data_IF_791405840674
#
_entry.id   IF_791405840674
#
_cell.length_a   1.000
_cell.length_b   1.000
_cell.length_c   1.000
_cell.angle_alpha   90.00
_cell.angle_beta   90.00
_cell.angle_gamma   90.00
#
_symmetry.space_group_name_H-M   'P 1'
#
loop_
_entity.id
_entity.type
_entity.pdbx_description
1 polymer ?
#
# COMPACT_ATOMS: atom_id res chain seq x y z
N UNK A 1 -16.75 9.81 -17.10
CA UNK A 1 -16.50 8.42 -17.89
C UNK A 1 -15.68 7.72 -16.51
N UNK A 2 -16.83 7.06 -15.67
CA UNK A 2 -16.58 6.31 -14.53
C UNK A 2 -16.35 4.90 -14.56
N UNK A 3 -15.01 4.34 -14.93
CA UNK A 3 -14.55 3.16 -15.40
C UNK A 3 -15.47 1.80 -14.48
N UNK A 4 -15.92 0.75 -15.20
CA UNK A 4 -16.39 -0.14 -13.96
C UNK A 4 -15.24 -0.56 -13.59
N UNK A 5 -15.24 -1.17 -11.93
CA UNK A 5 -14.90 -2.12 -11.24
C UNK A 5 -14.24 -2.99 -11.91
N UNK A 6 -12.87 -3.26 -13.06
CA UNK A 6 -12.58 -4.74 -13.18
C UNK A 6 -12.30 -5.74 -12.33
N UNK A 7 -12.09 -6.68 -12.50
CA UNK A 7 -12.40 -8.03 -11.94
C UNK A 7 -10.54 -7.77 -10.43
N UNK A 8 -11.56 -8.84 -9.66
CA UNK A 8 -10.45 -8.61 -8.23
C UNK A 8 -8.86 -9.40 -8.81
N UNK A 9 -8.94 -9.62 -9.53
CA UNK A 9 -7.26 -9.95 -9.43
C UNK A 9 -6.55 -9.66 -10.79
N UNK A 10 -5.94 -8.76 -10.32
CA UNK A 10 -5.04 -7.37 -10.89
C UNK A 10 -3.94 -7.48 -10.37
N UNK A 11 -2.54 -7.26 -10.84
CA UNK A 11 -1.26 -6.86 -10.40
C UNK A 11 -0.73 -7.64 -9.35
N UNK A 12 0.72 -8.28 -9.37
CA UNK A 12 1.40 -9.01 -8.65
C UNK A 12 1.41 -8.69 -7.02
N UNK A 13 1.02 -9.66 -6.41
CA UNK A 13 0.59 -10.04 -4.83
C UNK A 13 1.22 -9.07 -4.18
N UNK A 14 2.90 -8.72 -4.08
CA UNK A 14 3.30 -7.98 -3.30
C UNK A 14 3.32 -6.23 -3.23
N UNK A 15 2.87 -6.11 -4.62
CA UNK A 15 2.26 -4.78 -5.14
C UNK A 15 1.28 -4.30 -5.18
N UNK A 16 0.14 -5.25 -4.63
CA UNK A 16 -1.17 -5.12 -4.32
C UNK A 16 -1.57 -4.34 -3.71
N UNK A 17 -2.43 -2.92 -4.09
CA UNK A 17 -2.92 -1.76 -3.29
C UNK A 17 -3.81 -2.28 -2.24
N UNK A 18 -3.99 -1.78 -1.08
CA UNK A 18 -5.26 -1.96 -0.20
C UNK A 18 -6.74 -2.37 -0.23
N UNK A 19 -6.83 -1.33 -1.50
CA UNK A 19 -8.83 -1.63 -1.76
C UNK A 19 -8.59 -3.35 -2.73
N UNK A 20 -7.69 -3.28 -3.45
CA UNK A 20 -7.63 -4.54 -4.00
C UNK A 20 -7.89 -6.04 -3.08
N UNK A 21 -6.82 -5.54 -2.36
CA UNK A 21 -6.94 -7.20 -1.18
C UNK A 21 -7.95 -6.99 -0.12
N UNK A 22 -8.48 -5.74 -0.14
CA UNK A 22 -10.06 -5.60 0.91
C UNK A 22 -11.23 -5.82 -0.18
N UNK A 23 -10.83 -6.27 -1.04
CA UNK A 23 -12.00 -6.51 -2.27
C UNK A 23 -13.03 -5.28 -2.60
N UNK A 24 -12.59 -3.91 -2.42
CA UNK A 24 -12.89 -3.05 -2.45
C UNK A 24 -13.28 -2.08 -4.03
N UNK A 25 -13.66 -1.09 -4.23
CA UNK A 25 -13.70 -0.29 -5.82
C UNK A 25 -12.47 0.72 -6.13
N UNK A 26 -12.17 0.28 -7.07
CA UNK A 26 -10.40 0.41 -7.53
C UNK A 26 -10.69 1.14 -8.82
N UNK A 27 -9.59 2.01 -9.17
CA UNK A 27 -9.52 2.69 -10.43
C UNK A 27 -7.69 3.05 -10.35
N UNK A 28 -7.42 3.94 -11.32
CA UNK A 28 -5.59 3.67 -11.42
C UNK A 28 -4.75 4.03 -10.49
N UNK A 29 -5.55 4.64 -9.57
CA UNK A 29 -4.50 4.69 -8.19
C UNK A 29 -3.91 3.76 -7.50
N UNK A 30 -4.16 2.74 -8.13
CA UNK A 30 -3.83 1.14 -7.68
C UNK A 30 -2.27 0.52 -8.35
N UNK A 31 -2.28 1.41 -9.59
CA UNK A 31 -1.27 1.58 -10.26
C UNK A 31 -0.19 2.42 -9.53
N UNK A 32 -0.59 3.64 -9.49
CA UNK A 32 0.19 4.67 -8.42
C UNK A 32 0.51 3.78 -6.97
N UNK A 33 -0.18 3.05 -6.27
CA UNK A 33 0.60 2.65 -5.12
C UNK A 33 1.39 1.64 -6.14
N UNK A 34 0.98 0.84 -6.42
CA UNK A 34 2.23 -0.29 -7.17
C UNK A 34 3.57 -0.12 -7.52
N UNK A 35 3.47 1.50 -7.87
CA UNK A 35 4.89 2.46 -8.47
C UNK A 35 5.46 2.69 -7.31
N UNK A 36 5.02 3.04 -5.86
CA UNK A 36 5.66 3.27 -4.93
C UNK A 36 5.90 2.59 -4.39
N UNK A 37 5.78 0.81 -4.38
CA UNK A 37 6.44 -0.20 -3.70
C UNK A 37 7.53 -0.40 -4.56
N UNK A 38 7.70 -0.43 -5.82
CA UNK A 38 8.35 -0.35 -6.91
C UNK A 38 9.61 0.49 -6.52
N UNK A 39 9.33 1.79 -6.83
CA UNK A 39 10.33 2.74 -6.55
C UNK A 39 11.31 2.91 -4.89
N UNK A 40 10.85 1.99 -4.39
CA UNK A 40 11.11 1.73 -3.31
C UNK A 40 12.82 0.21 -3.50
N UNK A 41 13.27 0.23 -5.20
CA UNK A 41 13.91 -0.66 -5.45
C UNK A 41 15.36 -0.36 -4.82
N UNK A 42 15.53 0.39 -3.67
CA UNK A 42 16.98 -0.04 -3.15
C UNK A 42 16.61 -1.02 -2.41
N UNK A 43 15.82 -1.46 -2.60
CA UNK A 43 15.55 -2.82 -1.47
C UNK A 43 14.56 -3.77 -2.72
N UNK A 44 14.71 -5.17 -2.07
CA UNK A 44 13.41 -6.11 -2.62
C UNK A 44 12.40 -5.20 -2.17
N UNK A 45 11.17 -5.68 -2.50
CA UNK A 45 9.95 -5.10 -2.50
C UNK A 45 9.57 -5.20 -1.08
N UNK A 46 8.86 -4.18 -0.28
CA UNK A 46 8.45 -4.37 1.29
C UNK A 46 7.85 -5.83 1.60
N UNK A 47 7.25 -6.16 0.72
CA UNK A 47 6.05 -7.42 0.95
C UNK A 47 6.98 -9.00 0.29
N UNK A 48 8.12 -8.58 -0.28
CA UNK A 48 8.16 -9.70 -1.08
C UNK A 48 8.82 -10.76 -0.51
N UNK A 49 9.47 -11.40 0.51
CA UNK A 49 9.80 -12.23 1.29
C UNK A 49 8.74 -12.47 2.24
N UNK A 50 7.73 -12.33 2.34
CA UNK A 50 7.20 -12.07 3.99
C UNK A 50 6.69 -12.93 4.37
N UNK A 51 6.52 -14.09 3.28
CA UNK A 51 6.03 -15.36 3.68
C UNK A 51 6.41 -16.78 2.66
N UNK A 52 6.65 -17.91 2.88
CA UNK A 52 6.72 -18.90 2.28
C UNK A 52 5.56 -19.78 2.20
N UNK A 53 4.38 -20.22 1.23
CA UNK A 53 3.58 -20.83 1.49
C UNK A 53 3.08 -21.27 0.41
N UNK A 54 1.40 -21.24 0.37
CA UNK A 54 0.42 -21.02 -0.45
C UNK A 54 0.16 -19.05 -1.26
N UNK A 55 -0.50 -20.02 -1.91
CA UNK A 55 -0.85 -18.66 -2.35
C UNK A 55 -1.72 -17.58 -1.62
N UNK A 56 -2.96 -18.37 -0.92
CA UNK A 56 -3.54 -17.72 0.03
C UNK A 56 -3.00 -17.07 1.12
N UNK A 57 -1.77 -18.30 1.57
CA UNK A 57 -0.93 -17.93 3.04
C UNK A 57 -0.54 -16.46 2.79
N UNK A 58 -0.01 -16.13 1.95
CA UNK A 58 0.89 -15.46 0.91
C UNK A 58 -0.13 -14.18 0.88
N UNK A 59 -1.39 -13.98 0.43
CA UNK A 59 -2.08 -12.95 0.20
C UNK A 59 -2.56 -12.79 1.73
N UNK A 60 -2.71 -13.65 2.60
CA UNK A 60 -3.08 -13.27 4.08
C UNK A 60 -2.04 -12.43 4.48
N UNK A 61 -0.91 -12.93 4.58
CA UNK A 61 0.84 -12.31 4.87
C UNK A 61 0.12 -10.87 4.70
N UNK A 62 0.84 -10.50 3.44
CA UNK A 62 0.78 -9.15 2.73
C UNK A 62 -0.39 -8.11 3.33
N UNK A 63 -1.54 -9.08 3.03
CA UNK A 63 -3.02 -8.13 3.72
C UNK A 63 -2.77 -7.48 4.84
N UNK A 64 -2.44 -8.66 5.77
CA UNK A 64 -2.01 -8.19 7.49
C UNK A 64 -1.38 -7.47 7.80
N UNK A 65 0.00 -7.53 7.07
CA UNK A 65 1.26 -6.88 6.95
C UNK A 65 0.58 -5.27 6.15
N UNK A 66 0.53 -5.17 5.33
CA UNK A 66 -0.43 -3.95 4.77
C UNK A 66 -1.31 -3.05 5.82
N UNK A 67 -1.99 -3.79 6.64
CA UNK A 67 -3.16 -3.80 7.35
C UNK A 67 -2.71 -2.84 8.77
N UNK A 68 -1.14 -3.28 9.57
CA UNK A 68 -0.42 -2.89 10.36
C UNK A 68 0.23 -1.82 9.78
N UNK A 69 0.96 -1.84 8.65
CA UNK A 69 1.88 -0.73 8.90
C UNK A 69 1.29 0.45 7.84
N UNK A 70 0.42 0.21 7.61
CA UNK A 70 -0.98 1.73 7.07
C UNK A 70 -1.91 2.35 8.77
N UNK A 71 -1.86 1.19 9.29
CA UNK A 71 -3.16 1.44 10.60
C UNK A 71 -4.50 1.60 9.54
N UNK A 72 -4.54 0.48 9.00
CA UNK A 72 -6.11 0.59 8.23
C UNK A 72 -6.74 0.59 9.26
N UNK A 73 -6.89 -0.15 10.58
CA UNK A 73 -8.27 0.43 12.07
C UNK A 73 -8.43 1.28 12.18
N UNK A 74 -7.54 1.78 11.85
CA UNK A 74 -7.55 3.93 12.14
C UNK A 74 -8.55 4.50 10.92
N UNK A 75 -8.85 3.96 9.45
CA UNK A 75 -9.99 4.45 8.68
C UNK A 75 -11.14 4.00 8.68
N UNK A 76 -12.30 4.78 8.43
CA UNK A 76 -13.58 4.23 8.45
C UNK A 76 -13.80 3.89 7.03
N UNK A 77 -12.93 3.72 5.85
CA UNK A 77 -12.89 3.27 4.59
C UNK A 77 -12.56 1.54 4.82
N UNK A 78 -12.11 0.61 5.97
CA UNK A 78 -11.75 -0.24 6.28
C UNK A 78 -12.45 -1.10 7.56
N UNK A 79 -12.56 -0.07 8.39
CA UNK A 79 -12.84 -0.03 9.87
C UNK A 79 -14.18 -0.36 10.11
N UNK A 80 -15.44 0.04 9.32
CA UNK A 80 -16.69 0.54 9.55
C UNK A 80 -17.44 -0.23 8.08
N UNK A 81 -16.11 -0.96 7.09
CA UNK A 81 -16.54 -1.78 5.80
C UNK A 81 -17.00 -3.19 6.55
N UNK A 82 -18.48 -3.71 6.41
CA UNK A 82 -17.93 -5.30 7.50
C UNK A 82 -17.67 -6.44 6.67
N UNK A 83 -17.24 -6.08 5.44
CA UNK A 83 -16.41 -7.59 4.59
C UNK A 83 -15.00 -6.80 4.93
N UNK A 84 -14.03 -6.07 4.89
CA UNK A 84 -13.01 -5.20 4.99
C UNK A 84 -12.47 -5.81 6.65
N UNK A 85 -13.28 -5.50 7.50
CA UNK A 85 -13.26 -6.17 9.06
C UNK A 85 -12.98 -6.89 9.07
N UNK A 86 -14.02 -8.21 8.41
CA UNK A 86 -13.66 -9.31 8.52
C UNK A 86 -12.36 -9.95 8.26
N UNK A 87 -11.37 -9.30 7.43
CA UNK A 87 -10.62 -9.55 6.76
C UNK A 87 -9.18 -9.16 7.45
N UNK A 88 -9.79 -7.90 8.07
CA UNK A 88 -8.00 -7.08 8.81
C UNK A 88 -7.84 -8.04 9.94
N UNK A 89 -6.61 -8.42 10.32
CA UNK A 89 -5.67 -8.54 11.59
C UNK A 89 -6.01 -8.01 12.85
N UNK A 90 -6.00 -8.83 13.63
CA UNK A 90 -6.21 -8.07 15.20
C UNK A 90 -5.54 -6.78 15.07
N UNK A 91 -5.73 -5.21 15.66
CA UNK A 91 -4.87 -4.31 15.61
C UNK A 91 -3.40 -4.34 16.42
N UNK A 92 -2.76 -3.69 15.60
CA UNK A 92 -1.41 -3.53 16.29
C UNK A 92 -1.00 -2.21 16.23
N UNK A 93 -1.62 -1.04 17.08
CA UNK A 93 -0.96 0.39 16.65
C UNK A 93 0.79 0.49 17.24
N UNK A 94 1.03 -0.18 17.89
CA UNK A 94 2.88 -0.28 18.35
C UNK A 94 3.15 -0.40 17.25
N UNK A 95 3.22 -1.17 15.85
CA UNK A 95 3.59 -2.04 15.30
C UNK A 95 3.66 -0.70 13.86
N UNK A 96 2.79 0.15 13.84
CA UNK A 96 2.06 1.30 12.47
C UNK A 96 2.70 2.13 12.29
N UNK A 97 2.79 2.21 11.05
CA UNK A 97 3.97 2.98 10.35
C UNK A 97 5.38 3.32 10.36
N UNK A 98 5.77 2.09 11.23
CA UNK A 98 7.55 1.53 11.20
C UNK A 98 7.99 1.07 9.63
N UNK A 99 7.25 1.13 8.74
CA UNK A 99 7.63 0.97 7.50
C UNK A 99 8.67 2.20 6.96
N UNK A 100 8.61 3.77 7.56
CA UNK A 100 9.12 4.87 7.40
C UNK A 100 10.55 4.44 8.34
N UNK A 101 10.36 4.09 9.88
CA UNK A 101 11.55 4.03 10.38
C UNK A 101 13.15 3.00 9.87
N UNK A 102 11.75 1.60 9.49
CA UNK A 102 12.65 0.94 8.28
C UNK A 102 13.63 1.71 7.09
N UNK A 103 12.69 2.32 6.35
CA UNK A 103 13.21 3.03 5.18
C UNK A 103 14.43 3.83 5.89
N UNK A 104 14.42 4.94 7.02
CA UNK A 104 15.07 5.28 7.54
C UNK A 104 16.73 4.77 7.76
N UNK A 105 16.49 3.12 8.69
CA UNK A 105 17.35 2.44 8.87
C UNK A 105 18.02 1.75 7.43
N UNK A 106 17.93 2.00 6.88
CA UNK A 106 18.28 1.33 5.08
C UNK A 106 18.69 2.19 4.16
N UNK A 107 19.04 3.48 5.21
CA UNK A 107 19.85 4.79 4.30
C UNK A 107 18.84 5.68 3.36
N UNK A 108 17.72 5.15 3.36
CA UNK A 108 16.65 6.32 2.22
C UNK A 108 16.47 7.75 2.92
N UNK A 109 16.51 8.53 2.26
CA UNK A 109 16.70 10.17 2.44
C UNK A 109 15.18 10.11 3.19
N UNK A 110 14.95 11.79 4.01
CA UNK A 110 13.89 11.55 4.76
C UNK A 110 12.63 12.47 3.32
N UNK A 111 13.10 13.19 2.82
CA UNK A 111 12.59 13.51 1.35
C UNK A 111 12.28 12.78 0.63
N UNK A 112 12.92 11.46 0.43
CA UNK A 112 12.15 10.33 -0.59
C UNK A 112 11.23 9.15 0.41
N UNK A 113 11.10 9.85 1.47
CA UNK A 113 10.34 8.88 2.53
C UNK A 113 8.92 9.64 2.50
N UNK A 114 9.15 11.08 3.05
CA UNK A 114 8.16 12.32 2.61
C UNK A 114 7.17 12.01 1.75
N UNK A 115 8.03 11.53 0.36
CA UNK A 115 7.52 11.62 -1.11
C UNK A 115 6.51 10.46 -1.02
N UNK A 116 6.96 9.24 -0.64
CA UNK A 116 6.65 7.89 -1.03
C UNK A 116 5.57 7.86 0.00
N UNK A 117 4.97 8.27 1.47
CA UNK A 117 4.14 8.71 1.81
C UNK A 117 2.81 9.20 1.45
N UNK A 118 3.26 10.16 0.50
CA UNK A 118 1.66 11.05 -0.52
C UNK A 118 1.88 9.83 -1.11
N UNK A 119 2.38 9.25 -1.80
CA UNK A 119 2.27 7.63 -2.53
C UNK A 119 1.81 6.85 -2.27
N UNK A 120 2.27 6.02 -1.38
CA UNK A 120 1.76 4.65 -0.08
C UNK A 120 0.24 4.83 0.71
N UNK A 121 -0.74 6.30 0.57
CA UNK A 121 -1.43 6.54 1.32
C UNK A 121 -2.10 5.62 1.26
N UNK A 122 -2.84 4.42 1.84
CA UNK A 122 -3.82 3.39 1.96
C UNK A 122 -5.52 3.94 1.63
N UNK A 123 -5.55 5.23 1.66
CA UNK A 123 -6.62 6.06 1.02
C UNK A 123 -6.52 6.19 -0.51
N UNK A 124 -7.59 5.76 -1.23
CA UNK A 124 -7.05 6.12 -2.64
C UNK A 124 -7.31 7.38 -3.31
N UNK A 125 -8.23 8.51 -2.57
CA UNK A 125 -8.79 9.66 -3.01
C UNK A 125 -7.37 10.60 -2.02
N UNK A 126 -6.06 10.02 -1.24
CA UNK A 126 -5.63 10.86 -0.40
C UNK A 126 -4.09 10.30 -1.16
N UNK A 127 -4.13 9.27 -2.26
CA UNK A 127 -2.57 8.89 -2.91
C UNK A 127 -2.25 10.40 -3.84
N UNK A 128 -1.46 10.78 -4.13
CA UNK A 128 -1.09 11.51 -5.44
C UNK A 128 -1.40 11.15 -6.76
N UNK A 129 -1.81 11.96 -7.71
CA UNK A 129 -2.00 11.60 -8.89
C UNK A 129 -0.66 11.71 -9.80
N UNK A 130 -0.59 10.49 -11.11
CA UNK A 130 0.45 10.41 -12.10
C UNK A 130 0.81 12.52 -12.28
N UNK A 131 0.06 13.14 -12.17
CA UNK A 131 0.03 14.65 -12.79
C UNK A 131 1.03 15.17 -11.24
N UNK A 132 0.27 14.66 -10.13
CA UNK A 132 0.92 15.59 -8.84
C UNK A 132 2.38 14.97 -8.58
N UNK A 133 2.65 13.70 -9.11
CA UNK A 133 3.88 13.51 -9.15
C UNK A 133 4.80 14.34 -9.62
N UNK A 134 4.70 14.17 -11.14
CA UNK A 134 5.14 14.90 -12.16
C UNK A 134 5.50 16.70 -11.66
N UNK A 135 4.53 17.10 -10.88
CA UNK A 135 4.71 18.41 -10.39
C UNK A 135 5.02 18.44 -9.51
N UNK A 136 5.59 17.41 -8.34
CA UNK A 136 6.13 17.21 -7.22
C UNK A 136 7.95 17.77 -7.45
N UNK A 137 8.09 18.25 -8.90
CA UNK A 137 9.65 17.74 -9.07
C UNK A 137 10.24 16.86 -8.41
N UNK A 138 10.06 15.62 -7.33
CA UNK A 138 10.55 14.70 -7.26
C UNK A 138 11.69 14.55 -8.05
N UNK A 139 11.41 13.98 -9.40
CA UNK A 139 11.44 12.83 -10.64
C UNK A 139 12.76 13.84 -11.39
N UNK A 140 12.74 15.19 -10.94
CA UNK A 140 13.36 16.32 -11.76
C UNK A 140 15.03 16.36 -11.37
N UNK A 141 15.79 15.93 -10.36
CA UNK A 141 16.83 15.45 -9.53
C UNK A 141 17.57 16.24 -8.75
#
# INVERSE_FOLDING_TARGET
MFSQPGTPEISALSYRSPELLFGKPWDYSTDVWSWGIIVDIKFPGMYDNISVGTLEEKTKAVRDAIAVDFDLHSHPQYAEDLKAREMLPPPQPELAYKWDETMVDKGVAGEDIQFLANILSPLRGARFTTVEILESGYLDG
#
